data_IF_314318680917
#
_entry.id   IF_314318680917
#
_cell.length_a   1.000
_cell.length_b   1.000
_cell.length_c   1.000
_cell.angle_alpha   90.00
_cell.angle_beta   90.00
_cell.angle_gamma   90.00
#
_symmetry.space_group_name_H-M   'P 1'
#
loop_
_entity.id
_entity.type
_entity.pdbx_description
1 polymer ?
#
# COMPACT_ATOMS: atom_id res chain seq x y z
N UNK A 1 -10.41 -6.52 49.28
CA UNK A 1 -9.87 -5.03 48.90
C UNK A 1 -9.72 -5.49 47.22
N UNK A 2 -10.80 -4.48 46.78
CA UNK A 2 -11.49 -4.65 44.88
C UNK A 2 -9.58 -4.05 44.55
N UNK A 3 -9.27 -4.67 43.91
CA UNK A 3 -8.39 -3.88 42.71
C UNK A 3 -8.51 -2.62 42.19
N UNK A 4 -8.40 -1.77 42.22
CA UNK A 4 -8.25 -0.38 41.32
C UNK A 4 -8.09 -0.63 39.83
N UNK A 5 -8.83 -0.78 39.18
CA UNK A 5 -8.81 -0.86 37.64
C UNK A 5 -7.34 0.48 37.13
N UNK A 6 -6.53 0.38 37.38
CA UNK A 6 -5.39 0.98 36.49
C UNK A 6 -5.99 1.05 34.77
N UNK A 7 -5.96 1.85 33.93
CA UNK A 7 -6.26 2.62 32.98
C UNK A 7 -7.46 3.04 32.43
N UNK A 8 -7.74 3.78 32.42
CA UNK A 8 -8.72 4.61 31.79
C UNK A 8 -8.04 4.81 30.37
N UNK A 9 -8.39 4.50 29.32
CA UNK A 9 -8.48 5.08 28.39
C UNK A 9 -9.42 5.02 27.31
N UNK A 10 -11.05 5.46 27.72
CA UNK A 10 -11.42 5.99 26.08
C UNK A 10 -10.73 6.62 24.81
N UNK A 11 -9.70 5.74 23.72
CA UNK A 11 -9.01 6.08 22.72
C UNK A 11 -8.07 7.25 22.96
N UNK A 12 -6.12 6.56 23.50
CA UNK A 12 -5.44 7.39 23.46
C UNK A 12 -5.10 7.39 21.74
N UNK A 13 -5.93 8.12 20.79
CA UNK A 13 -5.34 7.53 19.09
C UNK A 13 -4.63 9.38 19.44
N UNK A 14 -3.59 9.78 20.04
CA UNK A 14 -2.69 10.65 19.58
C UNK A 14 -2.32 10.38 17.78
N UNK A 15 -2.41 9.41 17.15
CA UNK A 15 -1.88 8.97 16.20
C UNK A 15 -3.10 9.47 15.09
N UNK A 16 -2.96 10.78 14.75
CA UNK A 16 -3.86 11.16 13.83
C UNK A 16 -3.84 10.92 12.28
N UNK A 17 -2.99 10.32 11.53
CA UNK A 17 -2.21 9.06 10.59
C UNK A 17 -3.17 8.11 11.07
N UNK A 18 -2.61 7.40 12.20
CA UNK A 18 -3.86 5.45 12.19
C UNK A 18 -5.20 6.40 11.58
N UNK A 19 -5.92 7.50 12.12
CA UNK A 19 -7.53 8.19 12.46
C UNK A 19 -7.62 8.12 10.60
N UNK A 20 -6.53 8.36 10.03
CA UNK A 20 -6.82 8.57 8.58
C UNK A 20 -6.74 7.83 7.87
N UNK A 21 -5.85 6.67 8.13
CA UNK A 21 -5.61 5.64 7.44
C UNK A 21 -6.95 4.75 7.80
N UNK A 22 -7.64 4.17 8.97
CA UNK A 22 -8.44 3.93 9.09
C UNK A 22 -9.78 4.93 8.47
N UNK A 23 -10.03 5.99 8.45
CA UNK A 23 -11.09 6.31 7.29
C UNK A 23 -11.27 6.42 5.86
N UNK A 24 -9.91 5.87 5.18
CA UNK A 24 -9.67 5.72 3.84
C UNK A 24 -10.34 3.93 4.29
N UNK A 25 -9.98 3.12 4.70
CA UNK A 25 -9.89 2.18 4.69
C UNK A 25 -11.13 1.53 4.72
N UNK A 26 -12.42 2.55 5.67
CA UNK A 26 -13.74 2.76 6.04
C UNK A 26 -14.61 2.96 5.22
N UNK A 27 -13.97 4.25 4.14
CA UNK A 27 -14.70 5.29 3.03
C UNK A 27 -14.49 4.81 1.88
N UNK A 28 -13.80 3.74 1.64
CA UNK A 28 -13.56 3.03 -0.25
C UNK A 28 -12.89 3.97 -0.21
N UNK A 29 -11.88 4.90 -0.01
CA UNK A 29 -11.46 6.34 -0.30
C UNK A 29 -10.26 5.93 -1.06
N UNK A 30 -9.92 4.63 -1.09
CA UNK A 30 -8.93 3.94 -2.37
C UNK A 30 -9.55 3.93 -3.63
N UNK A 31 -10.95 3.78 -3.84
CA UNK A 31 -11.67 3.54 -4.80
C UNK A 31 -11.50 4.80 -5.81
N UNK A 32 -11.48 5.99 -5.07
CA UNK A 32 -11.67 7.05 -5.80
C UNK A 32 -10.09 7.62 -6.11
N UNK A 33 -9.34 6.59 -5.32
CA UNK A 33 -7.74 6.78 -6.16
C UNK A 33 -8.00 5.61 -7.27
N UNK A 34 -7.94 4.83 -7.56
CA UNK A 34 -8.45 3.75 -8.14
C UNK A 34 -9.12 4.61 -9.43
N UNK A 35 -10.15 5.44 -9.17
CA UNK A 35 -11.10 5.68 -10.44
C UNK A 35 -10.13 6.86 -11.06
N UNK A 36 -9.11 7.67 -10.30
CA UNK A 36 -8.97 8.65 -10.99
C UNK A 36 -7.33 8.19 -11.74
N UNK A 37 -6.87 6.81 -11.38
CA UNK A 37 -5.70 6.20 -11.99
C UNK A 37 -6.45 5.57 -13.21
N UNK A 38 -7.53 5.09 -13.35
CA UNK A 38 -8.31 4.67 -14.08
C UNK A 38 -8.58 5.56 -15.47
N UNK A 39 -9.35 6.52 -14.79
CA UNK A 39 -9.29 8.06 -15.87
C UNK A 39 -7.85 8.37 -16.37
N UNK A 40 -6.84 8.23 -15.79
CA UNK A 40 -5.93 8.55 -16.35
C UNK A 40 -5.03 7.69 -17.23
N UNK A 41 -5.40 6.48 -17.21
CA UNK A 41 -5.56 5.38 -18.43
C UNK A 41 -6.26 5.49 -19.37
N UNK A 42 -7.64 6.13 -18.91
CA UNK A 42 -8.28 6.23 -20.46
C UNK A 42 -8.10 7.33 -20.94
N UNK A 43 -7.74 8.50 -20.55
CA UNK A 43 -7.35 9.57 -21.42
C UNK A 43 -5.82 9.75 -22.00
N UNK A 44 -4.76 8.40 -21.50
CA UNK A 44 -3.67 7.97 -22.44
C UNK A 44 -4.25 7.09 -23.26
N UNK A 45 -5.14 6.40 -23.38
CA UNK A 45 -6.22 5.74 -24.23
C UNK A 45 -6.83 6.12 -25.28
N UNK A 46 -7.04 7.58 -24.98
CA UNK A 46 -7.94 8.44 -25.93
C UNK A 46 -6.81 9.48 -26.27
N UNK A 47 -5.81 10.24 -26.07
CA UNK A 47 -4.37 10.63 -26.44
C UNK A 47 -3.76 9.97 -27.88
N UNK A 48 -3.81 8.82 -27.65
CA UNK A 48 -3.52 7.54 -28.78
C UNK A 48 -4.28 7.85 -29.88
N UNK A 49 -5.49 8.39 -29.87
CA UNK A 49 -6.41 8.26 -31.02
C UNK A 49 -6.31 10.11 -31.91
N UNK A 50 -6.31 10.77 -31.07
CA UNK A 50 -5.93 12.42 -31.35
C UNK A 50 -4.38 12.63 -31.65
N UNK A 51 -4.00 12.50 -32.75
CA UNK A 51 -2.47 12.45 -33.26
C UNK A 51 -2.35 13.32 -34.46
N UNK A 52 -2.98 15.16 -34.62
CA UNK A 52 -2.73 15.35 -35.71
C UNK A 52 -2.39 16.73 -35.61
N UNK A 53 -2.32 17.82 -34.37
CA UNK A 53 -2.10 19.06 -34.24
C UNK A 53 -1.15 19.25 -32.68
N UNK A 54 0.06 18.67 -32.65
CA UNK A 54 1.11 19.20 -31.49
C UNK A 54 2.13 19.57 -32.01
N UNK A 55 2.65 20.60 -31.16
CA UNK A 55 3.80 21.36 -31.45
C UNK A 55 4.76 20.80 -31.32
N UNK A 56 6.10 20.79 -32.37
CA UNK A 56 7.38 20.32 -32.30
C UNK A 56 8.17 20.76 -30.73
N UNK A 57 7.69 21.27 -30.05
CA UNK A 57 8.14 21.89 -29.18
C UNK A 57 7.89 20.71 -27.82
N UNK A 58 7.11 20.47 -27.88
CA UNK A 58 6.26 18.95 -27.11
C UNK A 58 6.83 17.56 -27.25
N UNK A 59 7.51 17.55 -28.59
CA UNK A 59 7.58 16.07 -28.96
C UNK A 59 9.75 15.62 -27.93
N UNK A 60 9.37 14.49 -27.89
CA UNK A 60 11.19 14.18 -27.84
C UNK A 60 10.94 12.88 -28.11
N UNK A 61 12.24 12.67 -29.22
CA UNK A 61 12.92 11.65 -29.62
C UNK A 61 12.60 10.36 -28.43
N UNK A 62 12.99 9.10 -29.02
CA UNK A 62 13.00 7.83 -28.46
C UNK A 62 13.94 8.00 -27.26
N UNK A 63 15.31 8.54 -27.77
CA UNK A 63 16.56 8.68 -26.79
C UNK A 63 16.10 9.69 -26.21
N UNK A 64 15.60 10.74 -26.39
CA UNK A 64 15.65 11.98 -24.77
C UNK A 64 14.56 11.62 -23.88
N UNK A 65 13.62 10.96 -24.77
CA UNK A 65 12.14 10.15 -23.58
C UNK A 65 12.80 9.40 -23.14
N UNK A 66 13.72 8.41 -23.47
CA UNK A 66 14.33 7.29 -22.07
C UNK A 66 15.25 8.07 -20.92
N UNK A 67 16.22 9.44 -21.53
CA UNK A 67 16.71 9.74 -20.83
C UNK A 67 15.67 10.70 -19.78
N UNK A 68 14.39 11.29 -20.36
CA UNK A 68 13.45 12.07 -18.96
C UNK A 68 13.06 11.06 -18.36
N UNK A 69 12.25 9.69 -18.52
CA UNK A 69 11.96 8.92 -17.66
C UNK A 69 12.74 8.44 -16.63
N UNK A 70 14.16 8.01 -16.83
CA UNK A 70 15.11 8.19 -16.36
C UNK A 70 15.47 9.16 -15.18
N UNK A 71 15.55 10.27 -15.74
CA UNK A 71 16.03 11.48 -15.06
C UNK A 71 15.02 11.33 -13.64
N UNK A 72 14.19 11.71 -13.89
CA UNK A 72 12.71 11.33 -12.97
C UNK A 72 12.52 10.56 -12.35
N UNK A 73 13.76 9.34 -12.28
CA UNK A 73 13.14 8.35 -11.55
C UNK A 73 12.63 6.61 -11.59
N UNK A 74 12.23 7.13 -13.01
CA UNK A 74 11.79 5.48 -13.68
C UNK A 74 13.08 4.39 -14.41
N UNK A 75 13.54 3.51 -13.74
CA UNK A 75 15.01 2.98 -13.53
C UNK A 75 15.03 1.63 -14.78
N UNK A 76 13.40 1.97 -15.72
CA UNK A 76 13.95 0.87 -16.65
C UNK A 76 15.19 1.07 -17.41
N UNK A 77 15.61 -0.60 -17.56
CA UNK A 77 16.65 -0.56 -18.96
C UNK A 77 15.90 -0.29 -20.14
N UNK A 78 16.86 0.43 -20.84
CA UNK A 78 16.59 0.74 -22.18
C UNK A 78 15.55 -0.04 -23.18
N UNK A 79 16.12 -1.80 -23.04
CA UNK A 79 15.72 -2.99 -23.87
C UNK A 79 13.98 -3.00 -23.32
N UNK A 80 13.72 -2.66 -21.87
CA UNK A 80 12.55 -2.81 -21.37
C UNK A 80 11.72 -0.97 -21.73
N UNK A 81 12.16 -0.17 -21.96
CA UNK A 81 11.67 0.54 -22.50
C UNK A 81 11.22 0.84 -24.14
N UNK A 82 12.51 -0.13 -24.96
CA UNK A 82 12.19 0.02 -25.83
C UNK A 82 10.94 -1.00 -26.33
N UNK A 83 10.70 -2.28 -25.67
CA UNK A 83 9.69 -3.65 -25.83
C UNK A 83 8.40 -2.66 -25.69
N UNK A 84 8.15 -1.60 -24.87
CA UNK A 84 7.16 -1.05 -24.60
C UNK A 84 6.46 0.13 -25.37
N UNK A 85 7.44 0.16 -26.19
CA UNK A 85 7.18 1.23 -27.78
C UNK A 85 7.30 0.16 -28.92
N UNK A 86 7.76 -1.04 -28.94
CA UNK A 86 7.35 -1.96 -30.16
C UNK A 86 6.30 -2.57 -29.99
N UNK A 87 5.56 -2.96 -28.48
CA UNK A 87 4.12 -3.38 -28.26
C UNK A 87 3.36 -2.23 -28.26
N UNK A 88 3.31 -1.32 -28.27
CA UNK A 88 2.32 0.16 -28.40
C UNK A 88 1.96 0.15 -27.14
N UNK A 89 2.75 -0.05 -26.55
CA UNK A 89 2.17 0.19 -25.18
C UNK A 89 2.70 1.40 -24.49
N UNK A 90 3.41 2.74 -25.20
CA UNK A 90 3.70 3.73 -24.80
C UNK A 90 3.65 4.15 -26.46
N UNK A 91 2.62 5.24 -27.01
CA UNK A 91 2.27 5.72 -28.29
C UNK A 91 3.65 6.13 -28.56
N UNK A 92 3.57 6.13 -30.01
CA UNK A 92 5.03 6.80 -30.85
C UNK A 92 4.64 7.33 -31.94
N UNK A 93 4.48 9.00 -31.92
CA UNK A 93 3.95 9.26 -33.12
C UNK A 93 5.30 9.80 -34.32
N UNK A 94 4.90 9.49 -35.85
CA UNK A 94 6.19 9.25 -36.67
C UNK A 94 6.17 10.79 -37.39
N UNK A 95 7.12 11.15 -37.47
CA UNK A 95 6.92 12.66 -37.88
C UNK A 95 7.10 12.67 -39.18
N UNK A 96 7.31 13.90 -39.72
CA UNK A 96 7.89 13.88 -41.58
C UNK A 96 9.01 13.31 -41.62
N UNK A 97 9.71 13.51 -40.70
CA UNK A 97 11.34 12.96 -41.47
C UNK A 97 11.64 11.50 -41.23
N UNK A 98 10.25 10.73 -40.78
CA UNK A 98 10.62 9.35 -40.70
C UNK A 98 11.11 9.22 -39.13
N UNK A 99 11.25 9.72 -38.63
CA UNK A 99 11.70 9.64 -36.91
C UNK A 99 10.27 9.76 -35.79
N UNK A 100 10.16 8.48 -35.01
CA UNK A 100 9.91 8.63 -33.89
C UNK A 100 9.85 9.29 -32.77
N UNK A 101 8.66 10.11 -32.46
CA UNK A 101 8.37 10.96 -31.14
C UNK A 101 7.82 10.54 -30.23
N UNK A 102 7.81 10.93 -28.61
CA UNK A 102 6.38 10.70 -28.16
C UNK A 102 6.20 12.23 -27.44
N UNK A 103 4.61 12.09 -27.03
CA UNK A 103 4.48 13.67 -26.49
C UNK A 103 5.07 13.52 -24.80
N UNK A 104 5.44 15.07 -24.85
CA UNK A 104 6.06 14.97 -22.92
C UNK A 104 4.30 14.55 -22.25
N UNK A 105 3.50 15.01 -22.73
CA UNK A 105 2.16 14.68 -21.58
C UNK A 105 1.90 13.10 -21.59
N UNK A 106 2.36 12.10 -22.47
CA UNK A 106 2.37 10.89 -22.55
C UNK A 106 3.50 10.72 -21.65
N UNK A 107 4.83 11.27 -21.78
CA UNK A 107 5.88 11.06 -20.57
C UNK A 107 5.29 11.26 -18.94
N UNK A 108 4.69 12.33 -19.28
CA UNK A 108 4.46 13.05 -17.49
C UNK A 108 3.36 12.00 -17.11
N UNK A 109 2.32 11.69 -17.91
CA UNK A 109 1.15 10.45 -17.39
C UNK A 109 1.65 9.22 -17.20
N UNK A 110 2.62 8.85 -17.38
CA UNK A 110 3.65 7.72 -17.34
C UNK A 110 4.37 7.90 -15.68
N UNK A 111 5.30 8.68 -15.42
CA UNK A 111 5.49 9.35 -14.61
C UNK A 111 4.59 9.02 -13.19
N UNK A 112 3.47 10.51 -13.62
CA UNK A 112 2.32 10.20 -12.27
C UNK A 112 1.68 9.15 -11.73
N UNK A 113 1.62 7.77 -12.84
CA UNK A 113 1.28 7.09 -12.58
C UNK A 113 2.10 6.14 -12.21
N UNK A 114 3.45 5.43 -12.32
CA UNK A 114 4.88 5.00 -12.09
C UNK A 114 5.14 5.55 -10.38
N UNK A 115 4.31 6.96 -10.15
CA UNK A 115 4.62 7.54 -8.50
C UNK A 115 3.40 6.91 -8.27
N UNK A 116 2.45 6.78 -8.53
CA UNK A 116 1.22 6.34 -7.71
C UNK A 116 1.21 5.16 -7.44
N UNK A 117 1.59 3.76 -8.30
CA UNK A 117 1.37 2.98 -8.00
C UNK A 117 2.58 2.19 -7.65
N UNK A 118 2.97 0.72 -7.06
CA UNK A 118 3.27 -0.46 -7.31
C UNK A 118 3.09 -1.51 -7.88
N UNK A 119 3.90 -1.93 -8.29
CA UNK A 119 3.85 -3.82 -9.22
C UNK A 119 3.00 -4.39 -8.06
N UNK A 120 2.48 -5.36 -8.84
CA UNK A 120 2.43 -6.43 -7.37
C UNK A 120 3.60 -7.10 -6.66
N UNK A 121 4.42 -7.28 -7.16
CA UNK A 121 6.10 -7.70 -6.65
C UNK A 121 6.40 -7.23 -5.88
N UNK A 122 6.45 -5.58 -6.29
CA UNK A 122 7.13 -4.50 -5.24
C UNK A 122 6.20 -4.13 -4.58
N UNK A 123 5.09 -4.15 -4.20
CA UNK A 123 4.04 -4.31 -2.97
C UNK A 123 3.84 -5.21 -2.14
N UNK A 124 4.37 -6.35 -2.78
CA UNK A 124 4.08 -7.54 -2.00
C UNK A 124 5.69 -7.17 -1.06
N UNK A 125 6.82 -7.26 -1.54
CA UNK A 125 8.39 -7.20 -0.76
C UNK A 125 7.99 -6.06 0.01
N UNK A 126 7.61 -5.20 0.14
CA UNK A 126 7.28 -4.01 0.74
C UNK A 126 6.38 -4.33 2.06
N UNK A 127 5.19 -5.34 1.81
CA UNK A 127 4.57 -5.80 2.93
C UNK A 127 5.16 -6.67 3.95
N UNK A 128 6.13 -7.67 3.05
CA UNK A 128 6.92 -8.84 3.44
C UNK A 128 7.51 -8.50 3.95
N UNK A 129 8.41 -7.76 3.97
CA UNK A 129 9.51 -6.82 4.91
C UNK A 129 9.44 -6.67 6.57
N UNK A 130 7.55 -6.38 6.61
CA UNK A 130 7.34 -5.97 7.75
C UNK A 130 6.31 -7.35 8.46
N UNK A 131 5.95 -8.20 7.47
CA UNK A 131 4.86 -9.00 7.67
C UNK A 131 5.64 -10.05 7.30
N UNK A 132 6.67 -11.20 7.49
CA UNK A 132 7.22 -12.47 6.99
C UNK A 132 6.32 -13.26 6.77
N UNK A 133 5.42 -13.42 7.41
CA UNK A 133 4.35 -14.34 7.43
C UNK A 133 3.23 -14.57 6.35
N UNK A 134 3.54 -13.25 5.49
CA UNK A 134 2.64 -13.28 4.29
C UNK A 134 3.41 -13.63 2.91
N UNK A 135 2.73 -14.94 2.83
CA UNK A 135 3.16 -15.83 1.29
C UNK A 135 2.41 -15.05 0.01
N UNK A 136 3.48 -14.73 -1.02
CA UNK A 136 2.90 -14.22 -2.27
C UNK A 136 1.61 -14.69 -2.67
N UNK A 137 1.30 -16.05 -2.80
CA UNK A 137 0.23 -16.74 -2.90
C UNK A 137 -0.77 -15.95 -2.06
N UNK A 138 -0.43 -16.15 -0.76
CA UNK A 138 -1.57 -15.31 0.31
C UNK A 138 -2.09 -14.19 -0.03
N UNK A 139 -1.01 -13.10 -0.31
CA UNK A 139 -1.44 -11.60 -0.96
C UNK A 139 -1.79 -11.79 -2.11
N UNK A 140 -1.57 -12.48 -3.09
CA UNK A 140 -2.31 -12.75 -4.56
C UNK A 140 -4.11 -13.09 -4.35
N UNK A 141 -3.94 -13.82 -3.46
CA UNK A 141 -5.47 -14.74 -2.59
C UNK A 141 -6.23 -13.48 -2.19
N UNK A 142 -5.44 -12.70 -1.53
CA UNK A 142 -6.72 -10.93 -1.20
C UNK A 142 -6.75 -10.14 -1.90
N UNK A 143 -6.09 -10.02 -2.87
CA UNK A 143 -6.25 -9.54 -4.11
C UNK A 143 -7.47 -9.60 -4.89
N UNK A 144 -7.05 -11.53 -5.16
CA UNK A 144 -8.49 -12.29 -6.01
C UNK A 144 -9.53 -11.99 -5.07
N UNK A 145 -9.83 -11.86 -4.05
CA UNK A 145 -10.72 -11.57 -3.30
C UNK A 145 -11.35 -10.06 -3.01
N UNK A 146 -10.82 -8.87 -3.87
CA UNK A 146 -11.18 -8.07 -3.33
C UNK A 146 -10.79 -7.40 -1.91
N UNK A 147 -9.96 -7.56 -1.55
CA UNK A 147 -9.61 -7.22 0.35
C UNK A 147 -8.77 -6.07 -0.10
N UNK A 148 -8.13 -6.11 -1.34
CA UNK A 148 -7.04 -5.05 -1.90
C UNK A 148 -7.72 -4.35 -3.52
N UNK A 149 -7.94 -3.09 -3.52
CA UNK A 149 -7.99 -2.67 -4.72
C UNK A 149 -6.73 -2.78 -5.69
N UNK A 150 -7.04 -2.88 -6.76
CA UNK A 150 -5.76 -2.86 -7.88
C UNK A 150 -6.29 -2.66 -9.18
N UNK A 151 -5.41 -1.83 -9.48
CA UNK A 151 -5.62 -1.48 -11.39
C UNK A 151 -4.91 -2.29 -12.14
N UNK A 152 -5.98 -2.97 -13.18
CA UNK A 152 -5.23 -3.68 -14.49
C UNK A 152 -4.91 -2.80 -15.52
N UNK A 153 -3.55 -2.26 -16.00
CA UNK A 153 -3.09 -1.95 -16.88
C UNK A 153 -2.32 -3.21 -17.69
N UNK A 154 -2.79 -3.44 -19.40
CA UNK A 154 -2.21 -4.64 -20.19
C UNK A 154 -1.57 -5.82 -19.77
N UNK A 155 -3.29 -6.24 -19.00
CA UNK A 155 -3.07 -6.96 -18.00
C UNK A 155 -1.82 -7.28 -17.04
N UNK A 156 -1.31 -6.69 -16.48
CA UNK A 156 -0.68 -6.25 -15.02
C UNK A 156 -1.26 -5.61 -14.48
N UNK A 157 -0.84 -6.15 -12.90
CA UNK A 157 -1.66 -6.08 -12.11
C UNK A 157 -0.80 -4.56 -10.83
N UNK A 158 -1.45 -3.59 -10.82
CA UNK A 158 -0.68 -2.65 -10.05
C UNK A 158 -1.80 -2.47 -8.61
N UNK A 159 -0.82 -1.74 -7.52
CA UNK A 159 -1.45 -1.33 -6.20
C UNK A 159 -1.73 -0.05 -5.76
N UNK A 160 -2.13 1.04 -5.27
CA UNK A 160 -1.71 2.08 -5.33
C UNK A 160 -0.90 2.48 -4.06
N UNK A 161 0.34 2.81 -4.01
CA UNK A 161 1.08 3.27 -3.20
C UNK A 161 0.77 3.84 -1.92
N UNK A 162 -0.21 4.12 -1.74
CA UNK A 162 -0.57 4.70 -0.24
C UNK A 162 -1.16 3.86 0.08
N UNK A 163 -1.67 2.92 -0.42
CA UNK A 163 -2.79 1.65 0.21
C UNK A 163 -1.35 0.84 0.98
N UNK A 164 -0.57 0.52 0.01
CA UNK A 164 0.52 -0.47 0.63
C UNK A 164 1.21 0.22 1.64
N UNK A 165 1.48 1.43 1.65
CA UNK A 165 1.93 2.28 2.48
C UNK A 165 1.43 2.21 3.15
N UNK A 166 0.12 2.80 3.74
CA UNK A 166 -0.48 2.30 4.97
C UNK A 166 -0.78 1.08 5.49
N UNK A 167 -0.41 0.03 4.52
CA UNK A 167 -0.50 -1.31 5.21
C UNK A 167 0.45 -1.81 6.11
N UNK A 168 1.95 -1.03 5.39
CA UNK A 168 3.02 -1.61 5.81
C UNK A 168 3.51 -0.73 7.23
N UNK A 169 2.77 0.53 7.60
CA UNK A 169 2.79 1.02 8.64
C UNK A 169 2.27 0.62 10.00
N UNK A 170 0.63 0.07 9.17
CA UNK A 170 -0.06 -0.83 10.32
C UNK A 170 0.49 -2.08 10.79
N UNK A 171 1.08 -2.85 9.68
CA UNK A 171 1.82 -3.97 10.08
C UNK A 171 3.59 -3.95 10.75
N UNK A 172 3.47 -2.50 10.67
CA UNK A 172 4.71 -2.02 11.60
C UNK A 172 4.70 -1.79 12.83
N UNK A 173 3.57 -1.54 12.92
CA UNK A 173 3.38 -0.84 14.63
C UNK A 173 2.30 -1.30 14.84
N UNK A 174 1.65 -2.27 14.18
CA UNK A 174 -0.05 -3.20 15.12
C UNK A 174 0.28 -4.42 15.04
N UNK A 175 -0.17 -5.18 15.75
CA UNK A 175 -0.31 -6.74 15.79
C UNK A 175 -1.66 -7.23 15.94
N UNK A 176 -2.46 -7.84 14.94
CA UNK A 176 -3.63 -8.70 15.14
C UNK A 176 -3.57 -9.31 16.50
N UNK A 177 -5.30 -9.45 17.15
CA UNK A 177 -5.28 -10.03 18.40
C UNK A 177 -5.37 -11.59 18.38
N UNK A 178 -5.48 -12.18 17.01
CA UNK A 178 -4.87 -13.48 16.63
C UNK A 178 -3.69 -13.98 17.17
N UNK A 179 -2.99 -13.09 16.32
CA UNK A 179 -1.34 -13.38 16.74
C UNK A 179 -0.84 -12.60 17.94
N UNK A 180 -1.28 -11.60 18.37
CA UNK A 180 -1.18 -11.27 19.85
C UNK A 180 -0.78 -12.58 21.15
N UNK A 181 -1.80 -13.13 20.97
CA UNK A 181 -1.81 -14.58 21.73
C UNK A 181 -0.40 -15.69 21.41
N UNK A 182 0.58 -15.38 20.31
CA UNK A 182 1.28 -16.12 20.35
C UNK A 182 2.71 -15.62 20.66
N UNK A 183 2.10 -14.29 20.56
CA UNK A 183 3.65 -12.74 21.21
C UNK A 183 3.31 -13.54 22.56
N UNK A 184 2.24 -13.59 23.37
CA UNK A 184 2.14 -13.65 24.97
C UNK A 184 2.64 -15.48 24.75
N UNK A 185 2.43 -16.28 24.32
CA UNK A 185 3.28 -17.62 24.60
C UNK A 185 4.59 -17.79 24.45
N UNK A 186 5.15 -16.64 23.21
CA UNK A 186 6.72 -17.17 22.71
C UNK A 186 7.17 -16.28 24.34
N UNK A 187 6.53 -15.62 25.32
CA UNK A 187 7.03 -14.78 26.40
C UNK A 187 6.57 -15.10 27.61
N UNK A 188 6.41 -17.03 27.56
CA UNK A 188 5.63 -17.86 28.83
C UNK A 188 4.25 -17.49 29.63
N UNK A 189 3.69 -16.54 29.05
CA UNK A 189 2.53 -15.97 29.26
C UNK A 189 1.23 -17.06 28.90
N UNK A 190 0.21 -17.72 29.38
CA UNK A 190 -0.41 -18.85 28.62
C UNK A 190 -1.63 -17.43 29.20
N UNK A 191 -2.37 -16.74 27.87
CA UNK A 191 -3.65 -15.99 28.13
C UNK A 191 -4.34 -16.55 26.85
N UNK A 192 -5.74 -16.83 27.25
CA UNK A 192 -6.58 -17.65 26.79
C UNK A 192 -7.19 -16.42 25.74
N UNK A 193 -7.60 -16.50 24.81
CA UNK A 193 -8.87 -15.59 23.37
C UNK A 193 -9.79 -15.36 24.26
N UNK A 194 -10.48 -15.65 24.91
CA UNK A 194 -11.63 -15.10 25.43
C UNK A 194 -10.89 -14.25 26.97
N UNK A 195 -10.11 -14.17 27.41
CA UNK A 195 -9.25 -13.37 28.49
C UNK A 195 -8.88 -11.80 27.73
N UNK A 196 -8.21 -12.20 26.86
CA UNK A 196 -7.49 -11.00 25.96
C UNK A 196 -8.79 -9.88 25.36
N UNK A 197 -9.77 -10.85 24.41
CA UNK A 197 -11.19 -10.39 24.29
C UNK A 197 -11.53 -9.16 25.58
N UNK A 198 -11.66 -9.78 26.58
CA UNK A 198 -12.30 -9.36 27.78
C UNK A 198 -11.67 -8.21 28.10
N UNK A 199 -10.40 -7.93 27.90
CA UNK A 199 -9.48 -7.23 28.43
C UNK A 199 -9.85 -5.70 27.12
N UNK A 200 -9.87 -6.35 25.80
CA UNK A 200 -10.25 -5.51 25.00
C UNK A 200 -11.45 -4.42 24.99
N UNK A 201 -12.51 -5.41 25.47
CA UNK A 201 -13.89 -5.24 25.23
C UNK A 201 -14.04 -4.30 26.95
N UNK A 202 -13.58 -4.60 27.94
CA UNK A 202 -13.56 -3.57 28.76
C UNK A 202 -12.31 -2.21 29.11
N UNK A 203 -11.68 -2.13 27.79
CA UNK A 203 -10.80 -0.81 27.97
C UNK A 203 -9.50 -1.27 28.81
N UNK A 204 -9.14 -1.92 28.69
CA UNK A 204 -8.01 -2.49 29.56
C UNK A 204 -6.34 -2.55 28.47
N UNK A 205 -7.17 -2.61 28.07
CA UNK A 205 -5.89 -2.80 26.78
C UNK A 205 -6.30 -2.14 25.43
N UNK A 206 -5.79 -1.08 24.55
CA UNK A 206 -5.93 -0.17 23.47
C UNK A 206 -6.04 -1.07 22.54
N UNK A 207 -7.15 -1.00 21.48
CA UNK A 207 -6.70 -1.23 20.17
C UNK A 207 -7.26 -0.63 19.52
N UNK A 208 -7.15 -0.67 18.18
CA UNK A 208 -8.13 -0.40 17.14
C UNK A 208 -8.80 -1.42 15.92
N UNK A 209 -9.77 -0.94 15.53
CA UNK A 209 -10.70 -1.71 14.64
C UNK A 209 -10.79 -0.99 13.30
N UNK A 210 -9.97 -2.19 11.97
CA UNK A 210 -9.96 -2.23 11.26
C UNK A 210 -10.38 -2.90 10.38
N UNK A 211 -11.92 -2.89 9.66
CA UNK A 211 -12.64 -3.74 9.26
C UNK A 211 -13.44 -4.64 10.14
N UNK A 212 -13.11 -5.72 10.16
CA UNK A 212 -13.62 -7.16 11.20
C UNK A 212 -12.44 -7.03 12.27
N UNK A 213 -11.23 -6.63 11.71
CA UNK A 213 -10.12 -6.98 12.90
C UNK A 213 -9.93 -6.00 13.64
N UNK A 214 -9.35 -6.71 14.93
CA UNK A 214 -8.43 -5.66 16.09
C UNK A 214 -7.23 -5.90 16.19
N UNK A 215 -6.80 -4.68 16.13
CA UNK A 215 -5.01 -4.53 16.18
C UNK A 215 -5.07 -3.90 17.29
N UNK A 216 -4.23 -4.50 17.85
CA UNK A 216 -3.49 -3.75 18.97
C UNK A 216 -1.93 -2.84 18.87
N UNK A 217 -1.35 -1.74 19.13
CA UNK A 217 -0.39 -1.64 18.77
C UNK A 217 1.00 -2.13 20.10
N UNK A 218 2.12 -2.50 18.60
CA UNK A 218 2.51 -3.31 19.49
C UNK A 218 3.62 -2.84 20.98
N UNK A 219 4.10 -1.50 20.84
CA UNK A 219 4.49 -1.10 22.61
C UNK A 219 3.09 -1.58 22.95
N UNK A 220 1.84 -1.10 23.51
CA UNK A 220 0.88 -1.48 23.99
C UNK A 220 1.02 -2.82 24.53
N UNK A 221 1.40 -3.87 23.90
CA UNK A 221 1.06 -5.06 23.33
C UNK A 221 2.23 -6.23 24.71
N UNK A 222 3.65 -5.20 24.40
CA UNK A 222 5.05 -5.26 24.71
C UNK A 222 4.48 -4.93 26.20
N UNK A 223 3.87 -3.69 26.59
CA UNK A 223 4.21 -3.26 27.80
C UNK A 223 3.52 -3.99 28.93
N UNK A 224 2.18 -4.54 27.98
CA UNK A 224 1.00 -5.26 28.73
C UNK A 224 1.79 -6.76 28.95
N UNK A 225 2.69 -6.93 28.25
CA UNK A 225 3.36 -8.59 28.20
C UNK A 225 4.31 -8.51 29.43
N UNK A 226 5.06 -7.40 29.65
CA UNK A 226 5.96 -6.61 30.75
C UNK A 226 5.60 -6.46 31.90
N UNK A 227 4.24 -6.11 32.37
CA UNK A 227 3.20 -5.72 33.64
C UNK A 227 3.15 -7.31 33.98
N UNK A 228 2.32 -7.83 33.17
CA UNK A 228 1.87 -9.81 33.27
C UNK A 228 3.06 -10.26 33.84
N UNK A 229 4.39 -9.89 33.42
CA UNK A 229 5.94 -11.18 33.38
C UNK A 229 6.22 -10.78 35.25
N UNK A 230 6.15 -9.56 35.36
CA UNK A 230 6.51 -8.50 36.72
C UNK A 230 5.05 -9.40 37.82
N UNK A 231 4.36 -9.44 37.47
CA UNK A 231 2.69 -9.32 38.42
C UNK A 231 3.40 -11.69 38.82
N UNK A 232 3.49 -11.72 37.84
CA UNK A 232 3.79 -13.47 37.66
C UNK A 232 5.23 -14.03 38.67
N UNK A 233 6.16 -13.36 38.32
CA UNK A 233 7.65 -13.23 38.56
C UNK A 233 7.83 -12.94 39.82
N UNK A 234 7.18 -11.93 40.64
CA UNK A 234 7.51 -11.06 41.56
C UNK A 234 9.25 -10.65 41.03
N UNK A 235 8.51 -9.59 39.86
CA UNK A 235 10.29 -8.97 39.42
C UNK A 235 9.86 -7.33 39.92
#
# INVERSE_FOLDING_TARGET
MARKPMFKTKYNLNDQRVYEIIQRFENENYLGTVNKLEELVQEYEEERRMYQDYSRDELYTINDAYKYLRANGIDWEYNIFKGRLDRGSIPVIIGDDGNKYILKSVLDNILDFHNEVYSLHEAYEKIRKVNPRLTLRAFIGRIEKEKLPVIIVYRKRFLPKKLIDDLVYIYSNYVEVSHALSIYRENGLNISRNTLERRLDRGMLPFIKLGKKRLIPKDVLMKSIEEERRLKFNL
#
